data_IF_621769808134
#
_entry.id   IF_621769808134
#
_cell.length_a   1.000
_cell.length_b   1.000
_cell.length_c   1.000
_cell.angle_alpha   90.00
_cell.angle_beta   90.00
_cell.angle_gamma   90.00
#
_symmetry.space_group_name_H-M   'P 1'
#
loop_
_entity.id
_entity.type
_entity.pdbx_description
1 polymer ?
#
# COMPACT_ATOMS: atom_id res chain seq x y z
N UNK A 1 -26.10 -66.13 -49.51
CA UNK A 1 -24.61 -65.49 -48.98
C UNK A 1 -25.44 -63.63 -48.13
N UNK A 2 -24.90 -63.91 -47.08
CA UNK A 2 -25.84 -63.20 -45.75
C UNK A 2 -24.58 -62.08 -45.32
N UNK A 3 -24.86 -61.00 -45.86
CA UNK A 3 -24.09 -59.98 -45.20
C UNK A 3 -24.07 -59.51 -43.91
N UNK A 4 -23.11 -59.71 -42.99
CA UNK A 4 -23.73 -59.14 -41.68
C UNK A 4 -22.93 -57.87 -41.61
N UNK A 5 -23.81 -56.61 -41.25
CA UNK A 5 -23.91 -55.76 -40.95
C UNK A 5 -23.11 -55.18 -39.66
N UNK A 6 -21.81 -54.49 -39.50
CA UNK A 6 -21.29 -54.77 -38.24
C UNK A 6 -21.19 -52.76 -37.52
N UNK A 7 -22.56 -53.34 -36.36
CA UNK A 7 -22.95 -51.48 -36.36
C UNK A 7 -21.33 -51.02 -35.28
N UNK A 8 -20.86 -49.76 -35.27
CA UNK A 8 -19.70 -49.21 -34.62
C UNK A 8 -20.46 -48.34 -33.65
N UNK A 9 -20.64 -48.51 -32.66
CA UNK A 9 -21.29 -47.74 -31.39
C UNK A 9 -20.04 -47.24 -31.23
N UNK A 10 -20.62 -45.62 -31.30
CA UNK A 10 -19.41 -44.48 -30.79
C UNK A 10 -19.87 -44.30 -29.34
N UNK A 11 -19.17 -44.71 -28.79
CA UNK A 11 -19.16 -43.92 -27.29
C UNK A 11 -18.40 -42.36 -27.21
N UNK A 12 -19.56 -41.55 -26.83
CA UNK A 12 -19.12 -40.30 -26.53
C UNK A 12 -18.74 -39.97 -24.88
N UNK A 13 -17.82 -39.51 -24.71
CA UNK A 13 -17.42 -39.65 -23.63
C UNK A 13 -17.45 -37.95 -23.30
N UNK A 14 -18.15 -37.51 -22.60
CA UNK A 14 -18.62 -36.04 -21.99
C UNK A 14 -17.44 -35.88 -21.09
N UNK A 15 -16.67 -34.96 -21.77
CA UNK A 15 -15.87 -33.96 -20.53
C UNK A 15 -16.45 -33.35 -19.64
N UNK A 16 -16.53 -33.63 -18.43
CA UNK A 16 -17.24 -32.75 -17.58
C UNK A 16 -16.40 -31.60 -17.03
N UNK A 17 -16.17 -31.05 -18.00
CA UNK A 17 -14.97 -29.57 -17.42
C UNK A 17 -15.93 -29.22 -15.84
N UNK A 18 -15.54 -29.57 -14.51
CA UNK A 18 -15.98 -28.82 -13.31
C UNK A 18 -15.00 -27.32 -13.97
N UNK A 19 -16.30 -26.36 -14.09
CA UNK A 19 -15.47 -24.96 -13.77
C UNK A 19 -15.24 -25.14 -12.47
N UNK A 20 -14.48 -24.91 -12.08
CA UNK A 20 -14.11 -24.16 -10.69
C UNK A 20 -14.69 -22.65 -10.33
N UNK A 21 -15.28 -22.67 -9.49
CA UNK A 21 -15.30 -21.26 -9.46
C UNK A 21 -14.08 -20.30 -8.87
N UNK A 22 -13.78 -19.76 -9.59
CA UNK A 22 -12.75 -18.77 -8.76
C UNK A 22 -13.80 -17.95 -8.43
N UNK A 23 -13.71 -17.87 -6.87
CA UNK A 23 -14.01 -16.41 -6.05
C UNK A 23 -13.34 -15.70 -6.62
N UNK A 24 -13.30 -14.79 -7.32
CA UNK A 24 -13.59 -13.17 -7.50
C UNK A 24 -12.93 -12.45 -6.27
N UNK A 25 -11.77 -12.11 -5.88
CA UNK A 25 -11.25 -11.70 -4.21
C UNK A 25 -12.03 -9.90 -4.09
N UNK A 26 -12.66 -9.58 -3.52
CA UNK A 26 -13.80 -9.26 -3.03
C UNK A 26 -12.40 -7.89 -2.97
N UNK A 27 -12.36 -6.90 -4.03
CA UNK A 27 -12.18 -5.01 -3.33
C UNK A 27 -12.83 -4.41 -2.43
N UNK A 28 -12.43 -4.29 -1.20
CA UNK A 28 -12.26 -3.06 -0.20
C UNK A 28 -12.06 -1.74 -0.66
N UNK A 29 -13.07 -0.64 -0.29
CA UNK A 29 -12.72 0.83 -0.68
C UNK A 29 -12.49 1.40 1.17
N UNK A 30 -11.09 1.19 1.08
CA UNK A 30 -10.51 1.57 2.85
C UNK A 30 -11.14 3.67 2.78
N UNK A 31 -11.26 3.71 1.63
CA UNK A 31 -11.92 5.00 1.12
C UNK A 31 -12.80 5.27 0.08
N UNK A 32 -14.09 5.91 0.87
CA UNK A 32 -15.35 5.88 0.02
C UNK A 32 -15.56 6.99 -0.65
N UNK A 33 -14.78 7.74 -1.10
CA UNK A 33 -15.59 9.40 -1.84
C UNK A 33 -15.83 9.79 -0.95
N UNK A 34 -16.08 10.26 0.36
CA UNK A 34 -17.25 11.03 0.59
C UNK A 34 -16.73 11.30 2.21
N UNK A 35 -16.21 10.32 3.40
CA UNK A 35 -15.65 10.89 4.47
C UNK A 35 -14.57 9.92 4.73
N UNK A 36 -13.79 10.17 5.76
CA UNK A 36 -12.88 9.73 6.36
C UNK A 36 -13.55 8.72 7.42
N UNK A 37 -14.67 8.21 8.11
CA UNK A 37 -15.19 7.48 9.18
C UNK A 37 -14.67 6.25 9.41
N UNK A 38 -13.91 5.49 8.28
CA UNK A 38 -13.35 4.34 8.10
C UNK A 38 -11.68 4.42 8.76
N UNK A 39 -11.35 5.44 8.85
CA UNK A 39 -9.91 6.00 9.00
C UNK A 39 -10.52 6.40 10.98
N UNK A 40 -9.03 5.83 11.37
CA UNK A 40 -8.69 6.76 12.83
C UNK A 40 -7.53 8.06 12.18
N UNK A 41 -7.12 8.65 13.75
CA UNK A 41 -5.94 9.51 13.30
C UNK A 41 -4.96 10.04 14.32
N UNK A 42 -3.50 10.26 14.08
CA UNK A 42 -2.71 10.08 14.92
C UNK A 42 -2.22 11.74 14.67
N UNK A 43 -2.33 12.88 15.79
CA UNK A 43 -1.87 13.80 15.02
C UNK A 43 -0.48 14.52 16.29
N UNK A 44 0.96 14.64 16.00
CA UNK A 44 1.51 14.64 16.70
C UNK A 44 1.46 15.78 18.16
N UNK A 45 1.30 15.83 19.27
CA UNK A 45 0.85 16.33 20.22
C UNK A 45 -0.19 17.09 20.57
N UNK A 46 -1.08 16.38 19.83
CA UNK A 46 -2.49 17.05 19.24
C UNK A 46 -2.74 18.11 19.40
N UNK A 47 -1.82 18.84 18.22
CA UNK A 47 -1.34 19.93 18.17
C UNK A 47 -2.16 20.92 17.83
N UNK A 48 -2.81 20.25 17.01
CA UNK A 48 -4.67 20.72 16.00
C UNK A 48 -5.61 19.61 16.32
N UNK A 49 -7.02 19.71 16.32
CA UNK A 49 -8.03 18.94 15.31
C UNK A 49 -7.66 17.94 14.40
N UNK A 50 -7.52 16.95 14.11
CA UNK A 50 -7.55 16.07 12.84
C UNK A 50 -7.90 16.24 11.55
N UNK A 51 -9.68 17.02 11.90
CA UNK A 51 -10.02 17.18 10.53
C UNK A 51 -9.33 18.56 9.84
N UNK A 52 -8.50 19.18 11.16
CA UNK A 52 -7.31 20.54 10.26
C UNK A 52 -5.93 20.12 9.43
N UNK A 53 -5.60 18.63 9.35
CA UNK A 53 -4.83 17.84 8.72
C UNK A 53 -5.00 17.24 7.62
N UNK A 54 -6.23 15.96 8.14
CA UNK A 54 -6.81 15.01 7.53
C UNK A 54 -8.57 15.88 6.60
N UNK A 55 -8.26 15.84 5.56
CA UNK A 55 -10.26 16.05 5.24
C UNK A 55 -10.54 15.65 3.87
N UNK A 56 -12.12 15.71 3.45
CA UNK A 56 -12.44 15.17 2.02
C UNK A 56 -12.72 16.61 1.32
N UNK A 57 -12.13 16.67 0.43
CA UNK A 57 -12.59 18.04 -0.75
C UNK A 57 -12.72 16.71 -1.99
N UNK A 58 -13.56 17.62 -2.87
CA UNK A 58 -14.26 17.21 -4.40
C UNK A 58 -13.80 15.51 -4.47
N UNK A 59 -14.37 14.95 -3.40
CA UNK A 59 -14.27 13.42 -3.55
C UNK A 59 -12.82 12.71 -3.24
N UNK A 60 -11.73 13.86 -2.67
CA UNK A 60 -9.79 13.34 -2.81
C UNK A 60 -10.39 13.66 -0.68
N UNK A 61 -8.95 12.44 -0.39
CA UNK A 61 -8.44 13.27 0.73
C UNK A 61 -7.55 14.26 0.53
N UNK A 62 -7.48 14.88 1.61
CA UNK A 62 -6.69 15.98 1.48
C UNK A 62 -5.64 15.79 2.93
N UNK A 63 -4.17 15.33 2.90
CA UNK A 63 -3.55 15.90 4.09
C UNK A 63 -2.37 17.10 3.75
N UNK A 64 -2.58 17.74 4.87
CA UNK A 64 -1.91 19.06 5.04
C UNK A 64 -0.57 19.08 4.97
N UNK A 65 0.20 17.88 5.64
CA UNK A 65 1.81 17.59 5.67
C UNK A 65 2.16 18.45 6.98
N UNK A 66 1.19 19.31 7.48
CA UNK A 66 1.85 19.77 9.14
C UNK A 66 0.87 20.13 9.66
N UNK A 67 0.85 19.86 11.06
CA UNK A 67 1.79 19.11 11.59
C UNK A 67 1.77 17.25 11.55
N UNK A 68 3.40 16.99 12.05
CA UNK A 68 3.10 15.43 11.52
C UNK A 68 2.03 14.45 12.00
N UNK A 69 2.09 13.60 11.22
CA UNK A 69 0.71 12.95 12.00
C UNK A 69 0.35 11.80 10.61
N UNK A 70 -0.46 10.89 11.07
CA UNK A 70 -0.86 9.68 10.14
C UNK A 70 -2.27 9.61 10.29
N UNK A 71 -3.16 9.26 9.42
CA UNK A 71 -4.75 8.84 9.19
C UNK A 71 -4.10 7.20 9.42
N UNK A 72 -5.35 6.24 9.81
CA UNK A 72 -4.88 4.72 10.01
C UNK A 72 -6.07 4.10 10.08
N UNK A 73 -5.92 2.53 9.37
CA UNK A 73 -7.04 1.74 8.77
C UNK A 73 -7.83 1.43 10.50
N UNK A 74 -8.49 1.67 10.87
CA UNK A 74 -9.65 0.64 11.88
C UNK A 74 -9.27 -0.61 12.02
N UNK A 75 -8.95 -0.93 11.11
CA UNK A 75 -8.68 -3.12 11.42
C UNK A 75 -7.14 -2.89 10.87
N UNK A 76 -6.40 -4.24 11.63
CA UNK A 76 -5.59 -4.74 11.11
C UNK A 76 -5.49 -5.49 9.66
N UNK A 77 -4.22 -5.41 8.86
CA UNK A 77 -4.47 -6.70 7.78
C UNK A 77 -3.03 -7.59 7.72
N UNK A 78 -3.33 -8.35 7.55
CA UNK A 78 -2.10 -9.21 7.06
C UNK A 78 -2.02 -9.21 5.29
N UNK A 79 -2.54 -10.34 5.56
CA UNK A 79 -2.26 -10.73 3.76
C UNK A 79 -3.11 -9.70 3.03
N UNK A 80 -2.59 -8.76 1.88
CA UNK A 80 -3.50 -7.78 1.06
C UNK A 80 -2.69 -7.55 0.11
N UNK A 81 -3.27 -7.31 -0.98
CA UNK A 81 -2.97 -6.07 -1.65
C UNK A 81 -3.32 -4.55 -2.07
N UNK A 82 -2.89 -3.76 -1.62
CA UNK A 82 -3.20 -2.10 -1.43
C UNK A 82 -3.01 -1.51 -2.57
N UNK A 83 -4.14 -0.91 -3.40
CA UNK A 83 -3.99 0.28 -4.14
C UNK A 83 -4.33 1.56 -3.92
N UNK A 84 -2.96 2.17 -4.30
CA UNK A 84 -2.86 4.03 -3.78
C UNK A 84 -2.64 5.01 -4.90
N UNK A 85 -3.81 5.96 -5.12
CA UNK A 85 -3.38 7.01 -6.14
C UNK A 85 -3.16 8.06 -5.84
N UNK A 86 -2.08 9.23 -5.74
CA UNK A 86 -1.97 10.35 -5.07
C UNK A 86 -1.30 11.26 -5.86
N UNK A 87 -1.06 12.36 -5.72
CA UNK A 87 -0.47 13.73 -6.28
C UNK A 87 0.21 14.54 -5.32
N UNK A 88 1.08 15.12 -5.53
CA UNK A 88 1.08 16.70 -5.22
C UNK A 88 0.52 17.38 -6.00
N UNK A 89 -0.35 18.48 -5.19
CA UNK A 89 -1.30 19.58 -5.58
C UNK A 89 -0.48 20.51 -5.86
N UNK A 90 -0.49 21.69 -6.50
CA UNK A 90 -0.24 22.82 -7.00
C UNK A 90 0.86 22.81 -7.45
N UNK A 91 1.70 21.67 -8.03
CA UNK A 91 2.59 21.33 -8.75
C UNK A 91 3.95 21.22 -7.82
N UNK A 92 3.95 21.23 -6.61
CA UNK A 92 4.50 21.58 -5.33
C UNK A 92 5.26 19.60 -4.83
N UNK A 93 6.67 19.69 -5.24
CA UNK A 93 6.44 18.07 -4.72
C UNK A 93 6.98 18.50 -3.24
N UNK A 94 7.18 17.37 -2.15
CA UNK A 94 7.18 16.98 -0.98
C UNK A 94 7.62 15.77 -0.70
N UNK A 95 7.38 15.57 0.70
CA UNK A 95 7.25 14.40 1.46
C UNK A 95 6.00 13.89 1.92
N UNK A 96 5.77 12.78 1.85
CA UNK A 96 4.52 11.78 2.94
C UNK A 96 4.93 10.72 2.33
N UNK A 97 4.10 9.08 2.96
CA UNK A 97 4.13 8.10 2.72
C UNK A 97 3.29 7.19 3.13
N UNK A 98 3.37 5.80 2.69
CA UNK A 98 2.53 4.81 3.09
C UNK A 98 2.81 3.54 4.31
N UNK A 99 2.39 4.14 5.32
CA UNK A 99 2.88 2.82 6.45
C UNK A 99 1.89 1.73 6.48
N UNK A 100 2.51 0.65 6.58
CA UNK A 100 2.77 -0.78 5.97
C UNK A 100 2.75 -1.59 7.56
N UNK A 101 1.95 -2.39 8.24
CA UNK A 101 2.10 -3.49 9.10
C UNK A 101 2.31 -2.52 10.54
N UNK A 102 1.53 -1.59 10.98
CA UNK A 102 1.86 -0.82 12.04
C UNK A 102 1.45 -1.31 13.09
N UNK A 103 2.25 -1.48 14.35
CA UNK A 103 2.25 -2.18 15.53
C UNK A 103 1.87 -1.06 16.49
N UNK A 104 2.55 0.40 16.60
CA UNK A 104 1.96 0.76 17.78
C UNK A 104 1.82 2.23 17.16
N UNK A 105 0.72 3.20 18.17
CA UNK A 105 0.04 4.08 17.65
C UNK A 105 0.57 5.60 18.36
N UNK A 106 1.41 5.55 18.56
CA UNK A 106 2.16 6.14 20.45
C UNK A 106 2.72 8.06 19.82
N UNK A 107 3.11 7.49 18.67
CA UNK A 107 4.03 8.73 18.31
C UNK A 107 4.08 8.80 16.41
N UNK A 108 4.24 10.24 15.94
CA UNK A 108 3.62 10.51 14.83
C UNK A 108 4.83 9.19 13.52
N UNK A 109 5.84 8.54 14.49
CA UNK A 109 6.53 8.04 13.23
C UNK A 109 6.48 6.50 13.73
N UNK A 110 5.42 5.69 13.95
CA UNK A 110 5.17 4.48 14.69
C UNK A 110 6.16 3.19 14.43
N UNK A 111 6.15 2.29 15.17
CA UNK A 111 7.23 1.29 14.19
C UNK A 111 6.60 0.55 13.24
N UNK A 112 6.52 0.78 11.68
CA UNK A 112 6.41 0.61 10.68
C UNK A 112 6.94 0.63 9.75
N UNK A 113 6.96 -0.12 8.75
CA UNK A 113 7.62 0.29 6.98
C UNK A 113 7.03 1.19 6.42
N UNK A 114 7.46 1.91 6.33
CA UNK A 114 7.02 3.41 5.28
C UNK A 114 7.10 2.86 3.87
N UNK A 115 6.58 2.82 3.03
CA UNK A 115 6.29 3.10 1.20
C UNK A 115 6.62 4.27 0.80
N UNK A 116 7.80 5.04 1.22
CA UNK A 116 7.72 6.31 1.09
C UNK A 116 7.31 6.52 -0.38
N UNK A 117 6.89 8.43 -0.10
CA UNK A 117 6.20 9.07 -1.18
C UNK A 117 7.24 9.93 -1.40
N UNK A 118 8.11 10.17 -0.75
CA UNK A 118 9.05 11.47 -0.78
C UNK A 118 9.22 11.88 -2.52
N UNK A 119 9.04 12.81 -3.11
CA UNK A 119 9.24 12.85 -4.28
C UNK A 119 10.73 12.56 -4.99
N UNK A 120 10.58 11.95 -6.10
CA UNK A 120 11.79 11.32 -6.61
C UNK A 120 12.42 9.92 -5.91
N UNK A 121 11.75 9.65 -4.65
CA UNK A 121 12.22 8.47 -4.13
C UNK A 121 11.38 7.30 -3.61
N UNK A 122 9.90 7.71 -4.20
CA UNK A 122 8.82 6.95 -4.09
C UNK A 122 8.91 5.34 -4.29
N UNK A 123 8.69 4.50 -3.16
CA UNK A 123 9.02 2.68 -3.73
C UNK A 123 10.33 2.80 -2.72
N UNK A 124 10.77 3.54 -1.85
CA UNK A 124 11.82 3.05 -1.01
C UNK A 124 10.99 3.08 0.36
N UNK A 125 12.05 1.61 1.30
CA UNK A 125 11.63 1.55 2.11
C UNK A 125 12.11 2.23 3.31
N UNK A 126 11.72 2.90 4.03
CA UNK A 126 11.71 3.77 5.46
C UNK A 126 11.80 3.16 6.64
N UNK A 127 12.07 2.56 7.21
CA UNK A 127 12.22 1.70 8.67
C UNK A 127 12.25 2.61 9.91
N UNK A 128 10.80 2.73 10.37
CA UNK A 128 10.63 3.73 11.04
C UNK A 128 10.80 3.36 12.71
N UNK A 129 11.02 3.41 13.54
CA UNK A 129 11.13 3.17 15.20
C UNK A 129 11.31 1.96 15.50
N UNK A 130 12.02 1.39 15.26
CA UNK A 130 13.13 0.19 15.44
C UNK A 130 12.41 -1.05 14.82
N UNK A 131 11.48 -0.65 13.52
CA UNK A 131 10.87 -1.64 12.37
C UNK A 131 12.23 -2.18 11.72
N UNK A 132 12.19 -3.21 11.27
CA UNK A 132 13.35 -4.13 10.18
C UNK A 132 12.81 -4.28 9.09
N UNK A 133 13.24 -4.50 8.22
CA UNK A 133 13.35 -5.62 7.00
C UNK A 133 14.46 -6.47 6.92
N UNK A 134 14.53 -7.72 6.57
CA UNK A 134 15.80 -9.16 6.37
C UNK A 134 16.70 -8.07 5.24
N UNK A 135 16.61 -7.32 4.24
CA UNK A 135 17.27 -6.87 3.37
C UNK A 135 17.76 -5.77 3.32
N UNK A 136 17.21 -5.15 4.76
CA UNK A 136 18.59 -3.68 5.45
C UNK A 136 19.70 -4.51 5.71
N UNK A 137 21.09 -3.64 5.61
CA UNK A 137 22.40 -3.77 5.70
C UNK A 137 22.97 -2.42 6.17
N UNK A 138 22.70 -2.84 7.79
CA UNK A 138 23.75 -1.58 8.57
C UNK A 138 25.45 -1.27 7.86
N UNK A 139 25.43 0.20 7.96
CA UNK A 139 26.54 0.28 7.24
C UNK A 139 27.70 0.29 8.19
N UNK A 140 28.82 -0.99 7.76
CA UNK A 140 29.92 -1.40 8.63
C UNK A 140 30.29 -0.32 9.62
N UNK A 141 30.78 -0.23 10.89
CA UNK A 141 31.01 0.30 12.00
C UNK A 141 30.49 1.67 12.25
N UNK A 142 28.98 1.78 11.57
CA UNK A 142 28.56 3.20 11.68
C UNK A 142 27.10 2.60 12.79
N UNK A 143 26.55 3.69 13.37
CA UNK A 143 25.30 3.21 14.33
C UNK A 143 24.15 3.16 13.32
N UNK A 144 22.78 2.27 13.76
CA UNK A 144 22.07 2.43 12.64
C UNK A 144 21.09 3.71 12.89
N UNK A 145 21.15 4.30 11.79
CA UNK A 145 20.34 5.38 11.73
C UNK A 145 18.96 5.35 11.99
N UNK A 146 18.28 6.32 12.66
CA UNK A 146 16.89 6.81 13.53
C UNK A 146 16.11 6.43 12.06
N UNK A 147 15.96 7.02 11.12
CA UNK A 147 15.45 6.25 10.01
C UNK A 147 16.20 5.19 8.68
N UNK A 148 16.60 4.16 9.20
CA UNK A 148 17.47 3.34 8.16
C UNK A 148 16.26 3.37 6.68
N UNK A 149 16.96 3.37 5.20
CA UNK A 149 16.50 3.02 4.54
C UNK A 149 16.89 2.12 3.82
N UNK A 150 15.92 0.81 2.80
CA UNK A 150 16.70 0.38 2.00
C UNK A 150 15.65 0.70 0.58
N UNK A 151 17.22 1.19 -0.44
CA UNK A 151 16.23 2.11 -1.51
C UNK A 151 16.00 0.93 -2.05
N UNK A 152 14.99 1.77 -3.84
CA UNK A 152 14.40 0.92 -4.50
C UNK A 152 15.55 0.40 -5.40
N UNK A 153 15.34 -0.85 -6.27
CA UNK A 153 15.80 -1.05 -7.28
C UNK A 153 15.88 -0.07 -8.65
N UNK A 154 14.86 0.73 -9.29
CA UNK A 154 15.00 1.37 -10.10
C UNK A 154 14.55 2.54 -9.69
N UNK A 155 14.84 3.48 -11.10
CA UNK A 155 15.05 5.29 -10.55
C UNK A 155 13.50 5.38 -10.56
N UNK A 156 12.90 6.86 -10.09
CA UNK A 156 11.85 6.94 -9.84
C UNK A 156 10.99 7.05 -11.35
N UNK A 157 9.72 6.37 -11.04
CA UNK A 157 8.42 6.33 -12.49
C UNK A 157 7.47 7.54 -12.17
N UNK A 158 7.50 8.10 -10.95
CA UNK A 158 6.62 9.38 -11.05
C UNK A 158 6.56 10.09 -11.58
N UNK A 159 5.18 10.61 -12.06
CA UNK A 159 4.68 11.24 -12.90
C UNK A 159 5.18 12.78 -12.64
N UNK A 160 5.54 14.05 -13.01
CA UNK A 160 5.19 15.18 -12.47
C UNK A 160 4.14 15.68 -11.89
N UNK A 161 4.55 16.82 -11.16
CA UNK A 161 3.74 17.22 -9.54
C UNK A 161 2.51 17.63 -10.44
N UNK A 162 1.45 17.40 -9.77
CA UNK A 162 -0.17 17.84 -10.06
C UNK A 162 -0.67 16.70 -11.27
N UNK A 163 0.48 15.50 -11.78
CA UNK A 163 -0.24 14.41 -12.08
C UNK A 163 -0.21 13.10 -11.33
N UNK A 164 -1.62 12.29 -11.20
CA UNK A 164 -1.81 11.05 -10.54
C UNK A 164 -0.93 9.33 -10.44
N UNK A 165 -0.38 9.88 -9.79
CA UNK A 165 0.39 8.12 -9.84
C UNK A 165 -0.29 7.39 -8.72
N UNK A 166 0.12 6.03 -9.06
CA UNK A 166 -0.67 4.82 -8.02
C UNK A 166 0.59 4.19 -7.62
N UNK A 167 0.39 3.35 -6.46
CA UNK A 167 1.21 2.54 -5.82
C UNK A 167 0.24 1.21 -5.77
N UNK A 168 1.16 0.74 -6.00
CA UNK A 168 0.26 -1.20 -5.93
C UNK A 168 1.24 -1.97 -5.18
N UNK A 169 0.72 -2.13 -3.52
CA UNK A 169 1.67 -3.05 -2.78
C UNK A 169 1.06 -4.37 -2.33
N UNK A 170 1.99 -5.37 -2.50
CA UNK A 170 1.50 -6.63 -1.87
C UNK A 170 2.02 -7.13 -0.77
N UNK A 171 0.94 -7.46 0.19
CA UNK A 171 1.86 -8.30 1.52
C UNK A 171 1.27 -9.32 1.75
N UNK A 172 2.31 -10.48 1.35
CA UNK A 172 2.14 -11.70 1.56
C UNK A 172 3.14 -12.49 2.81
N UNK A 173 2.62 -13.03 3.88
CA UNK A 173 3.12 -13.42 4.77
C UNK A 173 4.65 -12.81 5.24
N UNK A 174 4.71 -11.70 5.27
CA UNK A 174 5.30 -10.54 6.03
C UNK A 174 6.37 -9.86 4.61
N UNK A 175 6.46 -10.71 3.45
CA UNK A 175 6.95 -10.11 2.30
C UNK A 175 5.90 -8.99 1.95
N UNK A 176 6.46 -7.64 1.53
CA UNK A 176 6.31 -6.73 1.09
C UNK A 176 6.57 -6.67 -0.64
N UNK A 177 5.95 -6.72 -1.38
CA UNK A 177 6.18 -5.94 -2.90
C UNK A 177 5.73 -4.92 -3.22
N UNK A 178 6.16 -3.81 -3.81
CA UNK A 178 5.54 -2.52 -4.50
C UNK A 178 5.91 -1.82 -5.61
N UNK A 179 5.21 -1.35 -6.40
CA UNK A 179 5.11 -1.49 -7.12
C UNK A 179 4.97 -0.12 -7.46
N UNK A 180 5.29 1.39 -8.06
CA UNK A 180 5.09 2.24 -8.60
C UNK A 180 4.96 2.84 -9.92
N UNK A 181 3.67 3.16 -10.72
CA UNK A 181 3.09 3.31 -12.02
C UNK A 181 3.53 2.30 -12.86
N UNK A 182 3.15 0.70 -12.03
CA UNK A 182 3.36 -0.08 -12.87
C UNK A 182 4.57 -0.96 -12.72
N UNK A 183 5.85 -0.07 -12.21
CA UNK A 183 7.46 -0.57 -12.26
C UNK A 183 7.29 -1.12 -10.58
N UNK A 184 8.15 -2.46 -10.74
CA UNK A 184 8.81 -2.95 -9.52
C UNK A 184 9.56 -2.03 -8.66
N UNK A 185 9.55 -1.28 -7.70
CA UNK A 185 10.84 -0.77 -6.97
C UNK A 185 11.28 -1.29 -5.49
N UNK A 186 10.96 -2.26 -5.09
CA UNK A 186 11.24 -2.79 -3.54
C UNK A 186 10.31 -4.14 -3.62
N UNK A 187 11.42 -4.96 -2.41
CA UNK A 187 10.58 -6.07 -2.33
C UNK A 187 11.68 -6.03 -0.69
N UNK A 188 11.13 -6.25 0.25
CA UNK A 188 11.34 -6.47 1.81
C UNK A 188 10.63 -7.70 2.43
N UNK A 189 11.26 -7.94 3.44
CA UNK A 189 11.10 -9.27 4.49
C UNK A 189 10.99 -8.44 5.79
N UNK A 190 9.89 -8.29 6.34
CA UNK A 190 9.22 -8.01 7.23
C UNK A 190 8.74 -9.35 8.59
N UNK A 191 9.25 -9.20 9.83
CA UNK A 191 8.67 -10.18 10.79
C UNK A 191 7.51 -10.17 11.45
N UNK A 192 6.69 -9.12 11.04
CA UNK A 192 5.45 -8.45 11.37
C UNK A 192 4.71 -9.06 9.93
N UNK A 193 3.54 -9.79 10.59
CA UNK A 193 3.02 -10.46 9.22
C UNK A 193 1.33 -9.57 9.56
N UNK A 194 1.02 -8.56 10.56
CA UNK A 194 -0.05 -8.61 10.19
C UNK A 194 -0.23 -6.73 11.27
N UNK A 195 -0.34 -5.65 10.65
CA UNK A 195 -1.01 -4.25 11.35
C UNK A 195 -2.05 -3.11 10.28
N UNK A 196 -1.93 -2.20 10.85
CA UNK A 196 -2.10 -1.06 10.20
C UNK A 196 -2.00 -0.80 9.32
N UNK A 197 -3.02 0.19 8.40
CA UNK A 197 -2.26 0.94 7.07
C UNK A 197 -2.33 2.61 7.12
N UNK A 198 -1.18 2.92 7.25
CA UNK A 198 -1.64 4.47 7.42
C UNK A 198 -0.98 5.62 6.22
N UNK A 199 -1.53 6.88 6.15
CA UNK A 199 -1.38 7.62 5.32
C UNK A 199 -0.83 8.76 5.98
N UNK A 200 0.88 9.40 5.75
CA UNK A 200 1.13 10.00 6.43
C UNK A 200 1.10 11.61 6.42
N UNK A 201 1.20 12.99 7.26
CA UNK A 201 0.75 13.97 7.21
C UNK A 201 2.86 14.48 7.31
N UNK A 202 3.83 14.71 6.14
CA UNK A 202 4.90 15.26 6.41
C UNK A 202 5.04 16.10 5.32
N UNK A 203 5.57 17.27 5.65
CA UNK A 203 5.96 18.26 4.54
C UNK A 203 4.76 19.27 4.28
N UNK A 204 4.36 18.77 3.34
CA UNK A 204 3.50 19.77 2.41
C UNK A 204 1.81 18.66 1.74
N UNK A 205 0.99 19.56 1.37
CA UNK A 205 -0.05 19.48 0.63
C UNK A 205 0.01 17.93 0.14
N UNK A 206 -0.69 16.53 0.04
CA UNK A 206 -0.81 15.59 -0.66
C UNK A 206 -2.53 14.91 -0.58
N UNK A 207 -2.93 14.38 -2.11
CA UNK A 207 -4.00 14.22 -2.63
C UNK A 207 -4.32 12.65 -2.87
N UNK A 208 -5.18 12.11 -2.19
CA UNK A 208 -5.62 10.53 -2.02
C UNK A 208 -6.84 10.48 -3.31
N UNK A 209 -6.97 9.88 -4.18
CA UNK A 209 -8.22 9.75 -5.05
C UNK A 209 -9.00 8.71 -4.53
N UNK A 210 -7.86 7.30 -4.44
CA UNK A 210 -7.93 6.03 -4.42
C UNK A 210 -7.66 5.18 -3.10
N UNK A 211 -7.96 4.68 -2.17
CA UNK A 211 -7.22 3.51 -1.29
C UNK A 211 -7.92 2.62 -1.61
N UNK A 212 -7.85 1.15 -1.78
CA UNK A 212 -8.74 0.36 -1.90
C UNK A 212 -7.51 -0.92 -1.74
N UNK A 213 -8.24 -2.14 -0.94
CA UNK A 213 -7.82 -3.22 -0.68
C UNK A 213 -8.23 -4.22 -0.56
N UNK A 214 -7.17 -5.54 -1.36
CA UNK A 214 -8.25 -6.65 -1.54
C UNK A 214 -7.17 -7.81 -0.69
N UNK A 215 -8.10 -8.47 0.48
CA UNK A 215 -7.42 -9.48 1.00
C UNK A 215 -7.17 -10.63 0.23
N UNK A 216 -5.68 -11.38 0.40
CA UNK A 216 -5.41 -12.65 -0.55
C UNK A 216 -5.04 -13.90 0.44
#
# INVERSE_FOLDING_TARGET
MKKKMLSLAVMATALLCSAGAVNAQKVEKLFNGKDLSNWNFMVDKNAVPAEKVFYVENGMIHIVGNPFGYMYTKEKYGNFKLHVEWRWPNGVKANSGIFLLIEDLKNPFPNAIECQLHAGDAGDFVLLSGSDLAEYKAPSGQPRPAFPVVKKWKDSTEKPAGEWNEANIYVKDGVITVYINGELQNIGTNKVKEGYIGLQSEGKDIEFRSVTITKL
#
